data_IF_191215327076
#
_entry.id   IF_191215327076
#
_cell.length_a   1.000
_cell.length_b   1.000
_cell.length_c   1.000
_cell.angle_alpha   90.00
_cell.angle_beta   90.00
_cell.angle_gamma   90.00
#
_symmetry.space_group_name_H-M   'P 1'
#
loop_
_entity.id
_entity.type
_entity.pdbx_description
1 polymer ?
#
# COMPACT_ATOMS: atom_id res chain seq x y z
N UNK A 1 6.61 -33.89 -4.56
CA UNK A 1 7.71 -33.82 -3.97
C UNK A 1 7.72 -32.39 -3.65
N UNK A 2 7.47 -31.74 -2.25
CA UNK A 2 7.52 -30.67 -1.53
C UNK A 2 9.02 -30.55 -1.29
N UNK A 3 9.56 -29.70 -2.18
CA UNK A 3 10.90 -29.45 -2.24
C UNK A 3 11.02 -28.39 -0.45
N UNK A 4 11.79 -29.22 0.52
CA UNK A 4 11.85 -28.46 1.53
C UNK A 4 13.05 -27.76 1.72
N UNK A 5 12.34 -26.24 1.08
CA UNK A 5 13.42 -25.37 0.90
C UNK A 5 14.00 -24.30 1.94
N UNK A 6 14.65 -24.59 2.58
CA UNK A 6 15.63 -24.03 3.88
C UNK A 6 14.98 -22.51 3.83
N UNK A 7 14.87 -22.13 4.98
CA UNK A 7 13.86 -21.41 5.62
C UNK A 7 14.61 -19.68 4.95
N UNK A 8 15.61 -19.78 5.19
CA UNK A 8 16.44 -18.91 5.10
C UNK A 8 16.55 -18.21 3.03
N UNK A 9 15.92 -19.08 2.36
CA UNK A 9 16.01 -18.99 0.91
C UNK A 9 14.72 -18.32 0.72
N UNK A 10 13.70 -18.96 1.39
CA UNK A 10 12.37 -18.08 1.60
C UNK A 10 12.29 -17.07 2.12
N UNK A 11 12.90 -16.83 2.55
CA UNK A 11 12.93 -15.29 4.10
C UNK A 11 13.79 -14.20 2.69
N UNK A 12 15.05 -15.25 1.95
CA UNK A 12 15.68 -13.98 1.09
C UNK A 12 14.49 -13.69 0.35
N UNK A 13 13.73 -15.02 -0.82
CA UNK A 13 13.18 -14.12 -1.39
C UNK A 13 11.97 -13.58 -1.75
N UNK A 14 11.19 -13.45 0.01
CA UNK A 14 10.29 -12.32 0.32
C UNK A 14 11.04 -11.07 0.63
N UNK A 15 12.32 -11.05 1.57
CA UNK A 15 12.74 -9.87 1.56
C UNK A 15 13.53 -8.92 0.38
N UNK A 16 13.60 -9.74 -0.62
CA UNK A 16 13.62 -9.31 -2.34
C UNK A 16 12.22 -8.29 -2.66
N UNK A 17 11.38 -9.63 -2.70
CA UNK A 17 10.00 -8.71 -3.04
C UNK A 17 9.48 -7.52 -2.51
N UNK A 18 9.47 -7.65 -1.35
CA UNK A 18 9.21 -6.20 -0.32
C UNK A 18 10.37 -4.92 -0.58
N UNK A 19 11.36 -5.35 -0.88
CA UNK A 19 12.85 -4.45 -0.92
C UNK A 19 12.64 -3.99 -2.36
N UNK A 20 11.54 -4.53 -3.65
CA UNK A 20 11.14 -4.41 -4.42
C UNK A 20 10.08 -3.25 -4.25
N UNK A 21 8.81 -3.44 -3.83
CA UNK A 21 7.36 -2.95 -3.03
C UNK A 21 8.33 -1.91 -2.95
N UNK A 22 9.03 -1.82 -1.95
CA UNK A 22 9.17 -0.18 -1.04
C UNK A 22 9.80 0.13 -1.86
N UNK A 23 11.04 0.30 -2.58
CA UNK A 23 11.86 1.19 -3.13
C UNK A 23 11.26 1.40 -4.65
N UNK A 24 10.19 0.52 -5.20
CA UNK A 24 9.64 1.37 -6.55
C UNK A 24 8.07 2.56 -6.18
N UNK A 25 8.10 2.11 -5.14
CA UNK A 25 7.22 3.25 -4.67
C UNK A 25 7.59 3.99 -3.27
N UNK A 26 9.24 4.37 -3.66
CA UNK A 26 9.78 5.20 -2.34
C UNK A 26 8.89 6.82 -2.67
N UNK A 27 8.54 7.78 -2.11
CA UNK A 27 7.67 8.86 -2.19
C UNK A 27 9.04 9.92 -2.38
N UNK A 28 9.08 10.84 -3.09
CA UNK A 28 9.99 12.18 -2.70
C UNK A 28 9.20 12.71 -1.58
N UNK A 29 10.35 12.90 -0.26
CA UNK A 29 10.42 13.43 0.37
C UNK A 29 11.51 14.76 1.09
N UNK A 30 11.45 16.18 1.94
CA UNK A 30 12.11 16.75 1.70
C UNK A 30 13.55 16.88 2.70
N UNK A 31 14.06 15.52 3.21
CA UNK A 31 14.86 15.46 3.45
C UNK A 31 16.05 14.79 2.67
N UNK A 32 17.37 15.42 2.47
CA UNK A 32 18.33 15.06 1.78
C UNK A 32 18.90 13.66 1.64
N UNK A 33 18.40 12.72 2.75
CA UNK A 33 18.69 11.27 3.15
C UNK A 33 17.78 10.67 1.76
N UNK A 34 16.67 10.96 2.37
CA UNK A 34 15.74 10.49 1.71
C UNK A 34 15.64 10.75 0.15
N UNK A 35 16.32 12.17 -0.28
CA UNK A 35 16.04 12.76 -1.78
C UNK A 35 16.85 11.34 -2.62
N UNK A 36 18.39 11.65 -1.88
CA UNK A 36 19.08 10.31 -2.56
C UNK A 36 18.32 8.96 -3.06
N UNK A 37 17.85 8.28 -1.81
CA UNK A 37 17.41 7.35 -2.24
C UNK A 37 16.31 7.12 -2.87
N UNK A 38 15.18 8.28 -3.38
CA UNK A 38 14.17 8.45 -4.34
C UNK A 38 15.06 8.30 -5.81
N UNK A 39 16.08 9.74 -5.56
CA UNK A 39 16.94 9.62 -7.17
C UNK A 39 17.00 7.97 -7.23
N UNK A 40 17.98 7.41 -6.53
CA UNK A 40 18.52 5.85 -6.89
C UNK A 40 17.46 4.79 -7.02
N UNK A 41 16.10 5.14 -6.30
CA UNK A 41 14.87 4.42 -6.65
C UNK A 41 15.00 3.08 -7.53
N UNK A 42 14.83 3.98 -8.91
CA UNK A 42 14.92 2.44 -9.80
C UNK A 42 15.90 1.56 -9.89
N UNK A 43 17.38 2.59 -9.83
CA UNK A 43 18.48 1.50 -10.01
C UNK A 43 18.50 0.51 -8.67
N UNK A 44 17.86 0.94 -7.38
CA UNK A 44 17.49 0.15 -6.64
C UNK A 44 16.48 -1.14 -6.90
N UNK A 45 15.77 -0.98 -7.22
CA UNK A 45 14.57 -1.38 -7.65
C UNK A 45 14.80 -2.60 -8.75
N UNK A 46 15.94 -2.14 -10.12
CA UNK A 46 16.37 -2.92 -11.32
C UNK A 46 17.17 -4.03 -10.44
N UNK A 47 18.54 -3.61 -9.43
CA UNK A 47 19.23 -4.22 -9.07
C UNK A 47 18.54 -5.49 -7.59
N UNK A 48 17.55 -5.33 -7.03
CA UNK A 48 16.88 -5.95 -6.66
C UNK A 48 15.96 -6.75 -7.50
N UNK A 49 15.70 -6.68 -8.41
CA UNK A 49 14.84 -7.24 -10.07
C UNK A 49 15.54 -8.18 -10.51
N UNK A 50 17.02 -8.61 -10.88
CA UNK A 50 18.08 -8.97 -11.15
C UNK A 50 18.14 -10.11 -10.07
N UNK A 51 18.17 -9.67 -8.51
CA UNK A 51 18.36 -10.51 -7.68
C UNK A 51 17.38 -11.60 -7.37
N UNK A 52 15.78 -11.20 -7.91
CA UNK A 52 15.01 -12.18 -7.89
C UNK A 52 14.76 -13.12 -8.98
N UNK A 53 15.46 -12.34 -10.17
CA UNK A 53 15.65 -13.43 -11.34
C UNK A 53 16.38 -14.37 -11.42
N UNK A 54 18.06 -14.07 -10.41
CA UNK A 54 18.51 -15.08 -10.09
C UNK A 54 18.30 -16.04 -8.95
N UNK A 55 17.53 -15.74 -8.14
CA UNK A 55 16.70 -16.73 -7.20
C UNK A 55 15.89 -17.64 -8.05
N UNK A 56 14.55 -16.85 -8.94
CA UNK A 56 14.12 -18.35 -9.68
C UNK A 56 14.77 -19.03 -10.09
N UNK A 57 16.06 -18.34 -10.67
CA UNK A 57 16.33 -19.45 -11.64
C UNK A 57 17.13 -20.47 -10.66
N UNK A 58 18.43 -20.41 -9.97
CA UNK A 58 19.10 -20.81 -9.07
C UNK A 58 18.14 -21.90 -7.75
N UNK A 59 17.18 -21.27 -7.57
CA UNK A 59 16.26 -21.89 -6.11
C UNK A 59 15.15 -22.72 -6.42
N UNK A 60 14.36 -22.27 -7.97
CA UNK A 60 13.36 -22.48 -8.35
C UNK A 60 12.96 -23.12 -9.78
N UNK A 61 14.45 -23.22 -10.29
CA UNK A 61 14.28 -23.92 -11.51
C UNK A 61 14.14 -22.95 -12.65
N UNK A 62 13.76 -21.64 -12.97
CA UNK A 62 12.72 -21.38 -13.73
C UNK A 62 14.24 -21.14 -14.63
N UNK A 63 13.25 -21.50 -16.18
CA UNK A 63 14.00 -21.11 -17.73
C UNK A 63 14.53 -20.26 -17.74
N UNK A 64 16.28 -20.26 -17.61
CA UNK A 64 16.50 -19.08 -18.05
C UNK A 64 16.45 -18.23 -19.26
N UNK A 65 16.02 -19.02 -20.38
CA UNK A 65 15.70 -18.61 -21.31
C UNK A 65 14.46 -17.89 -22.02
N UNK A 66 13.23 -18.03 -20.52
CA UNK A 66 12.39 -17.30 -20.26
C UNK A 66 12.53 -16.14 -19.69
N UNK A 67 13.64 -15.94 -18.88
CA UNK A 67 13.77 -14.48 -18.19
C UNK A 67 14.53 -13.97 -18.76
N UNK A 68 15.38 -14.64 -19.65
CA UNK A 68 16.27 -13.20 -20.70
C UNK A 68 15.74 -12.60 -21.47
N UNK A 69 14.51 -13.44 -21.92
CA UNK A 69 13.29 -13.11 -23.12
C UNK A 69 12.56 -11.85 -22.21
N UNK A 70 12.44 -11.74 -21.00
CA UNK A 70 11.47 -11.20 -20.08
C UNK A 70 12.00 -9.95 -20.16
N UNK A 71 13.76 -10.18 -19.57
CA UNK A 71 14.46 -8.85 -19.31
C UNK A 71 14.87 -8.11 -20.84
N UNK A 72 14.68 -8.39 -21.68
CA UNK A 72 15.27 -8.10 -22.93
C UNK A 72 14.19 -7.14 -22.90
N UNK A 73 12.62 -7.50 -22.96
CA UNK A 73 11.29 -6.94 -23.45
C UNK A 73 11.06 -5.74 -22.69
N UNK A 74 11.60 -6.25 -21.18
CA UNK A 74 11.50 -4.95 -19.97
C UNK A 74 12.83 -3.57 -20.17
N UNK A 75 13.71 -4.15 -20.84
CA UNK A 75 14.61 -3.47 -21.05
C UNK A 75 14.61 -2.96 -22.28
N UNK A 76 13.90 -3.26 -23.52
CA UNK A 76 13.10 -2.48 -24.66
C UNK A 76 12.31 -1.64 -24.17
N UNK A 77 11.37 -2.11 -23.61
CA UNK A 77 10.32 -1.00 -22.96
C UNK A 77 10.93 0.27 -22.24
N UNK A 78 11.89 0.30 -21.61
CA UNK A 78 12.40 1.30 -20.66
C UNK A 78 13.18 2.14 -22.00
N UNK A 79 13.55 1.60 -22.68
CA UNK A 79 14.55 2.00 -24.54
C UNK A 79 13.66 3.04 -24.68
N UNK A 80 12.77 2.50 -24.92
CA UNK A 80 11.63 2.75 -26.10
C UNK A 80 10.21 4.45 -25.54
N UNK A 81 10.48 4.00 -24.18
CA UNK A 81 9.56 4.99 -22.80
C UNK A 81 10.66 5.38 -21.67
N UNK A 82 11.60 6.06 -22.10
CA UNK A 82 12.64 6.38 -21.41
C UNK A 82 12.18 7.41 -19.90
N UNK A 83 10.86 8.13 -20.02
CA UNK A 83 10.41 8.95 -19.16
C UNK A 83 9.40 8.34 -17.94
N UNK A 84 8.75 7.03 -18.88
CA UNK A 84 8.16 6.68 -17.40
C UNK A 84 8.47 5.39 -16.76
N UNK A 85 9.42 5.06 -16.23
CA UNK A 85 10.05 4.00 -15.17
C UNK A 85 8.90 2.55 -14.83
N UNK A 86 7.71 3.39 -14.37
CA UNK A 86 6.73 2.62 -13.87
C UNK A 86 6.27 1.26 -15.26
N UNK A 87 6.44 1.68 -16.27
CA UNK A 87 5.56 1.13 -17.10
C UNK A 87 6.64 -0.23 -17.87
N UNK A 88 8.03 -0.31 -17.90
CA UNK A 88 8.59 -1.33 -17.66
C UNK A 88 8.59 -2.44 -15.93
N UNK A 89 8.30 -1.64 -15.17
CA UNK A 89 8.58 -2.06 -13.65
C UNK A 89 6.71 -2.79 -14.00
N UNK A 90 5.98 -2.10 -14.65
CA UNK A 90 4.18 -3.07 -14.73
C UNK A 90 4.89 -4.27 -15.94
N UNK A 91 5.30 -3.62 -16.90
CA UNK A 91 5.66 -5.29 -17.38
C UNK A 91 6.34 -5.90 -17.03
N UNK A 92 7.48 -6.26 -16.29
CA UNK A 92 8.02 -6.59 -15.91
C UNK A 92 7.10 -7.89 -14.44
N UNK A 93 6.46 -7.11 -14.27
CA UNK A 93 5.82 -7.76 -12.89
C UNK A 93 4.44 -8.82 -13.94
N UNK A 94 3.85 -8.23 -14.78
CA UNK A 94 2.84 -8.97 -16.07
C UNK A 94 3.47 -10.21 -16.29
N UNK A 95 4.82 -10.23 -16.89
CA UNK A 95 5.73 -11.28 -17.75
C UNK A 95 6.14 -12.54 -16.41
N UNK A 96 6.42 -11.72 -15.66
CA UNK A 96 6.64 -12.61 -14.33
C UNK A 96 5.53 -13.48 -13.78
N UNK A 97 4.34 -12.68 -14.00
CA UNK A 97 2.89 -13.10 -13.69
C UNK A 97 2.56 -14.78 -14.73
N UNK A 98 2.39 -13.78 -15.88
CA UNK A 98 2.84 -14.82 -17.12
C UNK A 98 3.40 -15.99 -16.94
N UNK A 99 4.58 -16.19 -16.89
CA UNK A 99 5.76 -16.99 -16.87
C UNK A 99 5.74 -17.87 -15.43
N UNK A 100 4.93 -17.76 -14.51
CA UNK A 100 4.34 -18.42 -13.56
C UNK A 100 3.23 -19.23 -13.77
N UNK A 101 2.09 -18.68 -14.43
CA UNK A 101 0.59 -19.63 -15.04
C UNK A 101 1.10 -20.38 -15.90
N UNK A 102 2.53 -19.87 -16.83
CA UNK A 102 2.68 -22.19 -17.56
C UNK A 102 3.34 -22.83 -16.79
N UNK A 103 3.89 -22.91 -16.09
CA UNK A 103 4.66 -23.66 -15.07
C UNK A 103 3.62 -24.31 -13.71
N UNK A 104 3.63 -25.51 -14.42
CA UNK A 104 2.91 -26.58 -13.22
C UNK A 104 2.93 -26.32 -12.01
N UNK A 105 3.98 -26.32 -11.86
CA UNK A 105 4.33 -26.40 -10.30
C UNK A 105 4.37 -24.59 -9.76
N UNK A 106 4.44 -23.39 -10.19
CA UNK A 106 3.77 -22.26 -10.17
C UNK A 106 1.91 -21.65 -10.32
N UNK A 107 1.58 -22.39 -10.82
CA UNK A 107 0.51 -22.54 -11.37
C UNK A 107 -1.11 -21.85 -9.84
N UNK A 108 -0.21 -22.72 -9.12
CA UNK A 108 -1.56 -22.76 -8.07
C UNK A 108 -1.34 -21.45 -7.54
N UNK A 109 0.19 -21.12 -7.46
CA UNK A 109 0.83 -19.24 -6.62
C UNK A 109 0.20 -18.55 -7.67
N UNK A 110 0.25 -18.44 -8.83
CA UNK A 110 -0.28 -17.89 -9.39
C UNK A 110 -2.01 -17.37 -9.88
N UNK A 111 -2.32 -18.19 -9.73
CA UNK A 111 -4.09 -18.55 -9.71
C UNK A 111 -4.44 -18.22 -8.09
N UNK A 112 -3.67 -18.17 -7.19
CA UNK A 112 -4.16 -17.73 -6.10
C UNK A 112 -3.79 -16.05 -5.78
N UNK A 113 -2.92 -15.32 -6.72
CA UNK A 113 -2.37 -14.24 -6.75
C UNK A 113 -3.04 -13.21 -7.68
N UNK A 114 -3.35 -14.25 -8.64
CA UNK A 114 -5.06 -13.69 -9.76
C UNK A 114 -6.27 -13.39 -8.93
N UNK A 115 -6.47 -15.14 -8.01
CA UNK A 115 -7.71 -14.29 -6.90
C UNK A 115 -7.69 -13.22 -6.40
N UNK A 116 -6.56 -13.03 -5.73
CA UNK A 116 -6.38 -11.97 -5.06
C UNK A 116 -6.37 -10.51 -5.44
N UNK A 117 -6.05 -10.42 -6.98
CA UNK A 117 -6.12 -9.25 -8.02
C UNK A 117 -7.18 -9.42 -8.05
N UNK A 118 -7.95 -10.16 -8.75
CA UNK A 118 -9.67 -9.81 -9.44
C UNK A 118 -10.45 -9.12 -8.45
N UNK A 119 -10.03 -9.80 -6.79
CA UNK A 119 -10.86 -9.38 -5.76
C UNK A 119 -10.61 -7.78 -5.41
N UNK A 120 -9.37 -7.80 -5.38
CA UNK A 120 -8.48 -6.24 -4.72
C UNK A 120 -8.74 -4.98 -5.72
N UNK A 121 -8.50 -5.42 -6.92
CA UNK A 121 -8.08 -4.04 -8.05
C UNK A 121 -9.49 -3.58 -8.40
N UNK A 122 -10.39 -4.01 -8.29
CA UNK A 122 -11.31 -3.51 -8.77
C UNK A 122 -12.15 -2.14 -7.46
N UNK A 123 -12.16 -3.21 -5.94
CA UNK A 123 -12.40 -2.10 -5.25
C UNK A 123 -11.27 -1.17 -4.31
N UNK A 124 -9.76 -1.13 -5.08
CA UNK A 124 -9.09 -0.07 -4.70
C UNK A 124 -9.16 1.02 -6.05
N UNK A 125 -9.10 0.19 -7.10
CA UNK A 125 -9.81 1.21 -8.03
C UNK A 125 -11.03 1.90 -8.22
N UNK A 126 -12.16 1.84 -7.40
CA UNK A 126 -13.52 2.10 -7.32
C UNK A 126 -13.00 3.10 -5.93
N UNK A 127 -12.47 2.96 -5.10
CA UNK A 127 -12.03 3.72 -3.66
C UNK A 127 -11.03 4.35 -4.24
N UNK A 128 -10.02 4.71 -4.75
CA UNK A 128 -9.47 5.79 -5.58
C UNK A 128 -10.07 6.93 -6.17
N UNK A 129 -11.34 6.28 -7.39
CA UNK A 129 -11.85 7.04 -8.20
C UNK A 129 -12.85 8.05 -7.47
N UNK A 130 -13.69 7.12 -6.30
CA UNK A 130 -14.71 7.70 -5.21
C UNK A 130 -13.78 8.98 -4.73
N UNK A 131 -12.74 8.49 -4.11
CA UNK A 131 -12.12 9.47 -3.58
C UNK A 131 -11.35 10.81 -4.22
N UNK A 132 -11.10 10.52 -5.11
CA UNK A 132 -10.25 11.53 -6.42
C UNK A 132 -11.70 11.97 -6.74
N UNK A 133 -13.04 11.70 -6.81
CA UNK A 133 -13.70 12.55 -7.62
C UNK A 133 -14.41 13.14 -6.28
N UNK A 134 -14.43 12.83 -4.90
CA UNK A 134 -14.99 13.64 -3.39
C UNK A 134 -14.10 14.45 -3.34
N UNK A 135 -13.21 14.47 -3.19
CA UNK A 135 -12.06 15.09 -2.34
C UNK A 135 -10.97 15.45 -3.58
N UNK A 136 -10.80 15.59 -4.55
CA UNK A 136 -10.25 16.28 -5.50
C UNK A 136 -8.67 15.57 -5.61
N UNK A 137 -7.92 16.35 -6.11
CA UNK A 137 -6.13 16.25 -5.92
C UNK A 137 -5.71 17.24 -5.44
N UNK A 138 -4.55 17.07 -4.92
CA UNK A 138 -3.46 18.13 -4.88
C UNK A 138 -3.55 19.25 -6.05
N UNK A 139 -4.07 20.26 -5.57
CA UNK A 139 -4.27 21.61 -6.71
C UNK A 139 -5.07 21.79 -7.53
N UNK A 140 -6.29 20.83 -7.38
CA UNK A 140 -7.75 20.67 -8.04
C UNK A 140 -8.65 20.11 -6.94
N UNK A 141 -9.71 20.71 -6.52
CA UNK A 141 -10.63 20.73 -5.70
C UNK A 141 -12.37 19.72 -6.36
N UNK A 142 -12.32 18.93 -4.82
CA UNK A 142 -13.15 17.74 -5.80
C UNK A 142 -14.42 18.38 -5.44
N UNK A 143 -15.89 17.32 -5.18
CA UNK A 143 -16.75 17.84 -4.94
C UNK A 143 -17.27 18.16 -3.43
N UNK A 144 -16.50 17.66 -2.74
CA UNK A 144 -16.20 18.02 -0.78
C UNK A 144 -15.14 19.19 -1.32
N UNK A 145 -15.87 20.61 -0.95
CA UNK A 145 -15.36 21.73 -0.76
C UNK A 145 -14.05 21.36 0.09
N UNK A 146 -12.40 21.83 0.35
CA UNK A 146 -11.47 22.09 0.89
C UNK A 146 -11.80 22.58 2.02
N UNK A 147 -12.26 23.81 2.35
CA UNK A 147 -12.78 24.47 3.60
C UNK A 147 -13.70 23.84 4.70
N UNK A 148 -14.52 22.94 3.91
CA UNK A 148 -15.07 21.82 5.07
C UNK A 148 -14.38 21.51 5.24
N UNK A 149 -13.00 20.17 4.87
CA UNK A 149 -12.55 19.40 5.17
C UNK A 149 -11.45 20.31 6.01
N UNK A 150 -11.05 21.22 5.93
CA UNK A 150 -9.70 21.88 6.54
C UNK A 150 -10.74 22.53 7.88
N UNK A 151 -12.20 23.16 7.96
CA UNK A 151 -12.75 23.02 9.44
C UNK A 151 -13.18 22.24 10.03
N UNK A 152 -13.09 20.82 9.37
CA UNK A 152 -13.68 19.92 10.40
C UNK A 152 -12.50 19.27 11.10
N UNK A 153 -12.01 19.13 10.52
CA UNK A 153 -9.77 18.30 11.21
C UNK A 153 -8.99 18.92 10.44
N UNK A 154 -8.99 20.19 10.08
CA UNK A 154 -7.82 20.92 9.29
C UNK A 154 -6.76 21.49 10.56
N UNK A 155 -7.35 21.83 11.83
CA UNK A 155 -5.83 21.46 13.03
C UNK A 155 -6.00 20.62 13.29
N UNK A 156 -4.94 20.90 14.06
CA UNK A 156 -4.22 19.68 15.48
C UNK A 156 -5.03 19.20 16.56
N UNK A 157 -6.01 20.25 16.42
CA UNK A 157 -6.40 20.21 18.16
C UNK A 157 -6.72 18.99 18.30
N UNK A 158 -7.03 18.68 19.87
CA UNK A 158 -8.14 17.09 20.08
C UNK A 158 -9.08 16.85 19.70
N UNK A 159 -9.88 17.73 19.44
CA UNK A 159 -11.33 17.76 19.50
C UNK A 159 -11.19 17.25 17.62
N UNK A 160 -10.48 17.66 16.61
CA UNK A 160 -10.35 17.49 15.31
C UNK A 160 -9.66 15.79 14.92
N UNK A 161 -8.67 15.48 15.91
CA UNK A 161 -8.05 14.36 16.02
C UNK A 161 -9.40 12.92 16.24
N UNK A 162 -9.67 13.52 17.78
CA UNK A 162 -10.54 12.90 17.98
C UNK A 162 -12.10 12.76 16.68
N UNK A 163 -12.43 13.42 16.42
CA UNK A 163 -13.06 13.21 15.30
C UNK A 163 -13.14 12.42 13.93
N UNK A 164 -11.73 12.48 13.51
CA UNK A 164 -10.67 11.89 12.71
C UNK A 164 -10.88 10.57 13.29
N UNK A 165 -10.40 10.39 14.31
CA UNK A 165 -10.08 8.55 15.15
C UNK A 165 -11.55 8.06 15.00
N UNK A 166 -12.45 9.02 15.19
CA UNK A 166 -14.21 8.30 15.54
C UNK A 166 -14.72 7.82 13.84
N UNK A 167 -14.54 8.84 13.45
CA UNK A 167 -14.94 8.73 11.89
C UNK A 167 -14.02 7.70 11.27
N UNK A 168 -12.74 7.33 11.02
CA UNK A 168 -11.94 6.19 11.34
C UNK A 168 -12.65 4.90 11.32
N UNK A 169 -13.06 5.08 12.86
CA UNK A 169 -13.95 4.06 13.21
C UNK A 169 -14.84 3.43 12.22
N UNK A 170 -15.68 4.13 11.66
CA UNK A 170 -17.06 3.82 11.40
C UNK A 170 -16.64 3.48 9.79
N UNK A 171 -15.36 4.17 9.15
CA UNK A 171 -15.37 3.56 7.87
C UNK A 171 -14.70 2.58 7.50
N UNK A 172 -15.05 1.98 6.52
CA UNK A 172 -14.71 0.43 5.65
C UNK A 172 -13.60 0.68 4.37
N UNK A 173 -12.31 1.29 5.19
CA UNK A 173 -11.02 1.25 4.28
C UNK A 173 -11.07 0.14 4.25
N UNK A 174 -10.54 -0.67 2.56
CA UNK A 174 -9.47 -1.54 2.90
C UNK A 174 -8.15 -0.81 2.55
N UNK A 175 -7.43 -1.44 3.55
CA UNK A 175 -5.84 -0.95 3.68
C UNK A 175 -4.81 -0.65 2.66
N UNK A 176 -5.90 -0.96 1.61
CA UNK A 176 -4.65 -0.38 -0.13
C UNK A 176 -5.26 0.61 -0.13
N UNK A 177 -6.66 0.83 0.12
CA UNK A 177 -7.44 2.33 -0.39
C UNK A 177 -7.37 3.64 0.68
N UNK A 178 -6.99 3.45 1.75
CA UNK A 178 -6.48 4.05 2.78
C UNK A 178 -5.85 5.68 2.82
N UNK A 179 -4.40 4.88 2.00
CA UNK A 179 -3.18 6.03 1.83
C UNK A 179 -3.95 6.83 1.04
N UNK A 180 -4.36 6.40 -0.42
CA UNK A 180 -4.79 7.67 -1.37
C UNK A 180 -5.87 8.65 -1.00
N UNK A 181 -6.65 7.94 0.06
CA UNK A 181 -7.72 8.70 0.48
C UNK A 181 -6.53 9.95 1.52
N UNK A 182 -6.51 9.21 2.72
CA UNK A 182 -5.98 10.14 3.72
C UNK A 182 -4.89 11.32 2.97
N UNK A 183 -4.24 10.93 1.50
CA UNK A 183 -3.40 11.84 0.65
C UNK A 183 -4.20 13.03 0.23
N UNK A 184 -5.82 12.39 -0.44
CA UNK A 184 -6.58 13.83 -0.82
C UNK A 184 -7.16 14.54 0.36
N UNK A 185 -7.24 14.11 1.75
CA UNK A 185 -7.75 14.65 3.00
C UNK A 185 -6.56 15.53 3.16
N UNK A 186 -5.56 15.23 3.38
CA UNK A 186 -4.18 16.11 3.62
C UNK A 186 -4.22 17.31 2.81
N UNK A 187 -4.13 16.44 1.06
CA UNK A 187 -4.38 17.97 0.07
C UNK A 187 -5.40 18.77 -0.19
N UNK A 188 -6.72 18.17 0.67
CA UNK A 188 -7.62 19.06 0.84
C UNK A 188 -7.28 19.74 2.26
N UNK A 189 -6.58 19.94 3.13
CA UNK A 189 -6.34 20.85 4.31
C UNK A 189 -6.41 19.85 5.83
N UNK A 190 -6.61 18.43 5.74
CA UNK A 190 -6.41 18.04 7.07
C UNK A 190 -5.17 18.53 7.51
N UNK A 191 -5.30 18.21 8.92
CA UNK A 191 -4.39 18.57 9.57
C UNK A 191 -2.97 16.85 9.88
N UNK A 192 -1.90 16.70 10.00
CA UNK A 192 -1.30 15.51 10.05
C UNK A 192 -1.52 14.83 11.37
N UNK A 193 -2.13 15.52 12.75
CA UNK A 193 -2.74 14.78 13.86
C UNK A 193 -3.56 14.25 13.62
N UNK A 194 -5.07 14.81 13.00
CA UNK A 194 -6.00 13.65 12.25
C UNK A 194 -5.92 13.21 11.06
N UNK A 195 -5.10 12.97 10.52
CA UNK A 195 -4.52 12.41 9.33
C UNK A 195 -3.72 10.67 10.31
N UNK A 196 -3.15 10.98 10.77
CA UNK A 196 -2.27 9.75 11.75
C UNK A 196 -3.88 9.22 12.56
N UNK A 197 -4.07 10.12 13.23
CA UNK A 197 -5.30 9.26 14.09
C UNK A 197 -6.27 8.33 13.14
N UNK A 198 -6.70 8.97 11.96
CA UNK A 198 -7.84 8.60 11.43
C UNK A 198 -6.86 6.87 10.73
N UNK A 199 -5.76 6.74 10.07
CA UNK A 199 -4.87 6.22 9.82
C UNK A 199 -4.73 4.92 11.02
N UNK A 200 -4.77 5.08 12.22
CA UNK A 200 -4.68 3.69 13.22
C UNK A 200 -5.90 3.77 13.64
N UNK A 201 -7.36 4.58 13.57
CA UNK A 201 -8.10 4.02 14.13
C UNK A 201 -8.91 3.07 12.80
N UNK A 202 -8.89 3.57 11.32
CA UNK A 202 -9.69 2.49 10.47
C UNK A 202 -9.74 1.13 10.41
N UNK A 203 -8.61 0.69 10.30
CA UNK A 203 -8.08 -1.13 10.04
C UNK A 203 -7.99 -0.97 11.49
N UNK A 204 -8.43 -0.91 12.37
CA UNK A 204 -8.46 -1.54 13.81
C UNK A 204 -9.58 -1.75 14.57
N UNK A 205 -10.73 -0.61 13.43
CA UNK A 205 -12.17 -0.61 14.12
C UNK A 205 -12.94 -0.79 12.96
N UNK A 206 -12.89 -0.43 11.77
CA UNK A 206 -14.23 -1.15 10.84
C UNK A 206 -15.05 -1.93 11.08
N UNK A 207 -16.20 -1.23 10.76
CA UNK A 207 -17.47 -1.80 11.21
C UNK A 207 -17.60 -3.37 11.09
N UNK A 208 -16.86 -3.95 9.78
CA UNK A 208 -16.87 -5.64 9.83
C UNK A 208 -16.20 -5.76 10.94
N UNK A 209 -14.65 -5.94 11.24
CA UNK A 209 -14.20 -5.84 12.25
C UNK A 209 -14.75 -5.94 13.91
N UNK A 210 -15.54 -4.61 13.58
CA UNK A 210 -16.60 -4.78 15.07
C UNK A 210 -17.65 -5.82 15.58
N UNK A 211 -17.80 -6.20 14.55
CA UNK A 211 -18.80 -6.98 14.21
C UNK A 211 -18.63 -8.69 14.50
N UNK A 212 -17.48 -8.74 14.03
CA UNK A 212 -16.65 -10.10 14.15
C UNK A 212 -16.02 -10.33 15.83
N UNK A 213 -15.56 -9.50 16.05
CA UNK A 213 -15.05 -8.85 17.38
C UNK A 213 -15.83 -9.36 18.66
N UNK A 214 -17.23 -8.38 18.39
CA UNK A 214 -18.81 -8.48 18.93
C UNK A 214 -18.81 -10.04 19.16
N UNK A 215 -19.08 -10.83 18.25
CA UNK A 215 -19.66 -12.33 17.81
C UNK A 215 -18.57 -12.99 18.70
N UNK A 216 -17.17 -12.70 19.13
CA UNK A 216 -16.65 -13.61 19.60
C UNK A 216 -16.26 -13.10 20.98
N UNK A 217 -16.08 -12.03 21.46
CA UNK A 217 -16.03 -11.20 22.84
C UNK A 217 -17.12 -10.79 23.42
N UNK A 218 -18.37 -10.35 22.89
CA UNK A 218 -19.37 -10.15 23.31
C UNK A 218 -19.48 -8.66 23.32
N UNK A 219 -20.63 -7.82 23.68
CA UNK A 219 -21.05 -6.17 23.28
C UNK A 219 -20.26 -5.76 24.13
N UNK A 220 -19.99 -6.06 25.46
CA UNK A 220 -19.08 -5.08 26.46
C UNK A 220 -17.79 -5.32 26.29
N UNK A 221 -16.72 -6.25 25.83
CA UNK A 221 -15.72 -5.81 26.00
C UNK A 221 -14.96 -5.64 24.31
N UNK A 222 -16.31 -5.49 23.52
CA UNK A 222 -15.81 -4.97 22.12
C UNK A 222 -16.13 -3.54 22.17
N UNK A 223 -17.27 -2.60 23.20
CA UNK A 223 -16.84 -1.38 23.53
C UNK A 223 -15.92 -1.07 24.07
N UNK A 224 -15.29 -1.77 25.19
CA UNK A 224 -14.02 -0.99 25.51
C UNK A 224 -13.16 -1.23 24.83
N UNK A 225 -13.33 -2.15 23.63
CA UNK A 225 -11.78 -2.25 22.96
C UNK A 225 -11.84 -1.05 21.64
N UNK A 226 -13.16 -0.29 21.54
CA UNK A 226 -13.11 0.73 20.42
C UNK A 226 -13.10 1.76 21.02
N UNK A 227 -13.51 2.11 22.46
CA UNK A 227 -12.72 2.77 23.53
C UNK A 227 -11.52 2.83 23.25
N UNK A 228 -11.06 2.54 23.82
CA UNK A 228 -9.25 2.18 24.12
C UNK A 228 -8.76 2.25 22.09
N UNK A 229 -9.28 2.08 21.36
CA UNK A 229 -8.49 2.70 20.54
C UNK A 229 -8.30 3.99 19.65
N UNK A 230 -9.84 4.17 19.96
CA UNK A 230 -10.21 5.51 19.97
C UNK A 230 -9.36 6.37 20.34
N UNK A 231 -9.08 6.21 21.54
CA UNK A 231 -8.49 7.24 23.04
C UNK A 231 -6.94 6.94 22.09
N UNK A 232 -6.65 6.22 22.12
CA UNK A 232 -5.07 5.41 21.42
C UNK A 232 -4.99 6.75 20.15
N UNK A 233 -6.00 6.16 19.44
CA UNK A 233 -5.79 6.53 18.04
C UNK A 233 -5.33 8.31 18.29
N UNK A 234 -6.76 8.76 18.94
CA UNK A 234 -6.45 10.27 19.23
C UNK A 234 -5.38 10.98 19.83
N UNK A 235 -4.99 9.93 21.42
CA UNK A 235 -3.43 10.51 22.32
C UNK A 235 -2.52 10.99 20.64
N UNK A 236 -2.08 9.59 20.30
CA UNK A 236 -1.06 9.37 19.28
C UNK A 236 -1.12 10.81 18.37
N UNK A 237 -2.20 10.45 17.75
CA UNK A 237 -2.63 11.59 16.01
C UNK A 237 -2.42 12.98 16.88
N UNK A 238 -2.75 13.39 18.57
CA UNK A 238 -2.52 14.77 18.71
C UNK A 238 -1.17 14.95 19.30
N UNK A 239 -0.74 14.41 19.85
CA UNK A 239 0.95 14.17 19.77
C UNK A 239 1.87 14.73 19.14
N UNK A 240 2.07 14.14 17.87
CA UNK A 240 1.94 13.84 16.82
C UNK A 240 1.77 15.12 15.77
N UNK A 241 0.55 15.04 15.69
CA UNK A 241 0.39 16.63 15.29
C UNK A 241 0.84 18.31 15.75
N UNK A 242 1.30 18.03 17.04
CA UNK A 242 1.58 18.96 17.78
C UNK A 242 2.92 19.53 17.99
N UNK A 243 4.08 17.96 17.52
CA UNK A 243 5.17 17.74 18.02
C UNK A 243 5.84 17.41 16.53
N UNK A 244 5.63 17.14 15.57
CA UNK A 244 6.20 17.48 14.63
C UNK A 244 5.47 17.11 13.20
#
# INVERSE_FOLDING_TARGET
EEQDRSPGVVAAFFAVMIGILIFANWAEADSPVWMVVHAWKWHITTALSVLLAALLILRWNWSVMHMAILAAVVAACAFIVPGTPALPFAVGTMGLMLLATIRPDDNEWAAQTWGFTRQIAPLLLAGVMIAGFLLGRPGHEGLIPSEWVSAAVGDNSLLSTLLASVLGAFMYFSTLTEVPIVQGLIGSGMGKGPALALLLAGPALSLPNMLVIRSILGTGKTTTYCVLVIVMATATGFVYGNYF
#
